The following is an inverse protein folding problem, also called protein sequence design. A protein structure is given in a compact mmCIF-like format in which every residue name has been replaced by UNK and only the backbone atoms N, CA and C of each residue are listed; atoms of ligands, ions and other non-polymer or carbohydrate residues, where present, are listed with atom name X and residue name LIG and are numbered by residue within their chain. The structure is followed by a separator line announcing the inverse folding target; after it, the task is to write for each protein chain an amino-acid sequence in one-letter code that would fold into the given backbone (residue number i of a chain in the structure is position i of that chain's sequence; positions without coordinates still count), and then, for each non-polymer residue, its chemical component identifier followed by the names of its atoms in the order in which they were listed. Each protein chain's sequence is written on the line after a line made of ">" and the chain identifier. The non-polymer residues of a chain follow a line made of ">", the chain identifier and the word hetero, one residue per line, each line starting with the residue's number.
data_IF_073473188407
#
_entry.id   IF_073473188407
#
_cell.length_a   1.000
_cell.length_b   1.000
_cell.length_c   1.000
_cell.angle_alpha   90.00
_cell.angle_beta   90.00
_cell.angle_gamma   90.00
#
_symmetry.space_group_name_H-M   'P 1'
#
loop_
_entity.id
_entity.type
_entity.pdbx_description
1 polymer ?
#
# COMPACT_ATOMS: atom_id res chain seq x y z
N UNK A 1 7.77 39.00 -114.01
CA UNK A 1 8.41 38.35 -113.72
C UNK A 1 7.16 36.87 -113.33
N UNK A 2 6.58 35.69 -113.89
CA UNK A 2 5.73 34.46 -113.13
C UNK A 2 7.05 32.92 -113.03
N UNK A 3 7.54 33.32 -111.94
CA UNK A 3 8.44 32.13 -111.23
C UNK A 3 8.39 32.05 -110.40
N UNK A 4 8.57 31.26 -109.90
CA UNK A 4 9.25 30.82 -107.82
C UNK A 4 10.80 31.55 -108.21
N UNK A 5 11.08 32.40 -106.94
CA UNK A 5 12.39 32.87 -106.35
C UNK A 5 13.10 31.73 -105.92
N UNK A 6 14.52 31.36 -106.46
CA UNK A 6 15.09 30.18 -105.88
C UNK A 6 15.63 30.80 -104.20
N UNK A 7 15.73 29.71 -103.60
CA UNK A 7 16.69 29.79 -102.37
C UNK A 7 17.53 30.47 -102.60
N UNK A 8 18.77 30.03 -103.51
CA UNK A 8 19.74 31.08 -103.60
C UNK A 8 19.90 32.30 -103.76
N UNK A 9 18.71 32.86 -104.14
CA UNK A 9 18.55 34.61 -104.63
C UNK A 9 17.59 35.26 -103.16
N UNK A 10 17.64 34.41 -101.98
CA UNK A 10 16.60 34.45 -101.19
C UNK A 10 15.05 34.25 -101.51
N UNK A 11 15.14 33.86 -102.41
CA UNK A 11 13.60 33.48 -102.08
C UNK A 11 13.09 31.92 -101.68
N UNK A 12 11.99 31.32 -102.03
CA UNK A 12 11.58 29.82 -101.14
C UNK A 12 11.49 28.80 -102.03
N UNK A 13 12.10 29.33 -103.72
CA UNK A 13 11.68 27.93 -104.34
C UNK A 13 10.59 26.98 -104.30
N UNK A 14 9.19 27.91 -103.76
CA UNK A 14 7.78 26.94 -103.88
C UNK A 14 7.17 27.92 -103.71
N UNK A 15 5.53 27.62 -103.82
CA UNK A 15 4.65 28.65 -103.96
C UNK A 15 3.39 28.35 -102.39
N UNK A 16 4.30 29.46 -101.35
CA UNK A 16 3.87 29.58 -100.21
C UNK A 16 2.17 30.10 -99.92
N UNK A 17 1.25 29.06 -99.33
CA UNK A 17 0.19 29.51 -99.25
C UNK A 17 0.05 29.02 -97.68
N UNK A 18 0.01 30.41 -96.91
CA UNK A 18 0.33 29.99 -95.43
C UNK A 18 -0.70 30.18 -94.55
N UNK A 19 -1.46 29.27 -93.76
CA UNK A 19 -2.08 29.43 -92.61
C UNK A 19 -1.58 30.26 -91.33
N UNK A 20 -2.61 31.10 -90.56
CA UNK A 20 -2.45 31.54 -89.77
C UNK A 20 -2.16 30.34 -88.36
N UNK A 21 -0.59 30.67 -87.71
CA UNK A 21 0.00 30.24 -86.99
C UNK A 21 1.20 28.99 -87.91
N UNK A 22 1.36 29.42 -88.73
CA UNK A 22 2.31 28.32 -89.76
C UNK A 22 3.66 28.44 -89.35
N UNK A 23 4.33 27.39 -89.51
CA UNK A 23 6.09 28.07 -89.08
C UNK A 23 6.60 27.56 -90.62
N UNK A 24 7.41 28.18 -91.19
CA UNK A 24 8.21 28.20 -91.93
C UNK A 24 9.96 27.37 -91.49
N UNK A 25 9.80 26.13 -92.61
CA UNK A 25 11.19 25.71 -92.06
C UNK A 25 12.42 25.09 -93.82
N UNK A 26 13.25 25.16 -93.79
CA UNK A 26 13.89 24.42 -94.79
C UNK A 26 14.00 23.09 -95.11
N UNK A 27 13.54 22.76 -96.48
CA UNK A 27 14.16 21.17 -96.68
C UNK A 27 15.36 21.35 -97.29
N UNK A 28 15.44 19.91 -98.60
CA UNK A 28 16.40 19.77 -98.94
C UNK A 28 16.87 20.82 -100.20
N UNK A 29 15.66 21.30 -100.69
CA UNK A 29 15.66 22.31 -102.16
C UNK A 29 14.78 23.15 -102.34
N UNK A 30 13.93 23.70 -100.99
CA UNK A 30 12.60 24.68 -100.91
C UNK A 30 12.49 24.94 -99.09
N UNK A 31 11.98 26.26 -99.40
CA UNK A 31 10.78 26.25 -98.12
C UNK A 31 9.38 25.98 -97.83
N UNK A 32 9.65 24.90 -96.88
CA UNK A 32 8.46 24.75 -96.39
C UNK A 32 7.70 25.04 -95.32
N UNK A 33 6.00 24.89 -95.12
CA UNK A 33 5.45 25.33 -94.02
C UNK A 33 5.06 23.77 -92.96
N UNK A 34 5.25 24.22 -91.57
CA UNK A 34 4.45 23.21 -90.96
C UNK A 34 2.82 23.49 -91.12
N UNK A 35 2.09 22.00 -90.96
CA UNK A 35 0.65 22.55 -89.93
C UNK A 35 0.72 23.43 -89.03
N UNK A 36 -0.33 24.27 -89.25
CA UNK A 36 -0.83 24.60 -87.70
C UNK A 36 -0.36 24.15 -86.42
N UNK A 37 -0.20 24.77 -85.81
CA UNK A 37 0.20 23.85 -84.28
C UNK A 37 -1.19 23.92 -83.22
N UNK A 38 -1.05 23.00 -82.23
CA UNK A 38 -1.91 23.37 -81.03
C UNK A 38 -1.55 24.07 -80.05
N UNK A 39 -2.37 24.85 -79.44
CA UNK A 39 -2.15 25.49 -78.35
C UNK A 39 -1.34 24.40 -77.27
N UNK A 40 -0.41 25.18 -76.80
CA UNK A 40 0.55 24.29 -75.49
C UNK A 40 1.51 23.51 -76.24
N UNK A 41 1.06 23.29 -77.43
CA UNK A 41 2.76 21.94 -78.37
C UNK A 41 3.80 23.20 -78.33
N UNK A 42 4.98 22.12 -78.60
CA UNK A 42 6.09 23.32 -79.27
C UNK A 42 6.91 22.12 -80.58
N UNK A 43 7.31 22.91 -81.05
CA UNK A 43 7.81 22.44 -82.45
C UNK A 43 9.00 21.64 -82.10
N UNK A 44 9.06 20.41 -82.51
CA UNK A 44 10.01 19.53 -82.17
C UNK A 44 10.87 18.91 -83.44
N UNK A 45 11.80 19.41 -83.22
CA UNK A 45 12.83 19.15 -84.93
C UNK A 45 12.89 17.46 -85.19
N UNK A 46 12.63 17.37 -86.73
CA UNK A 46 12.93 15.49 -86.88
C UNK A 46 13.83 15.04 -87.45
N UNK A 47 14.98 15.95 -87.06
CA UNK A 47 16.16 15.57 -87.99
C UNK A 47 16.33 16.45 -89.14
N UNK A 48 16.48 15.49 -90.45
CA UNK A 48 16.21 15.79 -91.60
C UNK A 48 14.77 15.98 -92.43
N UNK A 49 14.14 15.44 -91.66
CA UNK A 49 12.48 15.32 -91.70
C UNK A 49 11.52 16.69 -91.58
N UNK A 50 10.34 16.58 -91.69
CA UNK A 50 9.14 17.99 -91.31
C UNK A 50 9.20 17.63 -89.81
N UNK A 51 9.48 19.17 -89.11
CA UNK A 51 9.27 19.56 -88.05
C UNK A 51 7.97 19.25 -87.25
N UNK A 52 7.65 18.84 -86.47
CA UNK A 52 6.15 18.26 -86.08
C UNK A 52 5.96 18.80 -84.22
N UNK A 53 5.04 19.54 -84.21
CA UNK A 53 4.05 20.13 -83.22
C UNK A 53 3.94 18.70 -82.25
N UNK A 54 4.48 18.41 -80.97
CA UNK A 54 5.05 17.84 -79.67
C UNK A 54 4.13 18.03 -78.79
N UNK A 55 3.39 17.04 -78.33
CA UNK A 55 2.88 17.34 -77.27
C UNK A 55 3.81 17.46 -75.92
N UNK A 56 4.28 18.50 -75.26
CA UNK A 56 5.41 18.77 -74.10
C UNK A 56 5.18 17.55 -73.07
N UNK A 57 3.69 16.72 -73.12
CA UNK A 57 4.31 15.60 -71.53
C UNK A 57 4.59 14.43 -72.80
N UNK A 58 5.01 14.16 -73.33
CA UNK A 58 5.31 13.12 -74.16
C UNK A 58 7.33 13.44 -74.68
N UNK A 59 7.87 14.72 -74.10
CA UNK A 59 8.98 14.85 -74.21
C UNK A 59 9.64 14.23 -73.36
N UNK A 60 11.07 13.38 -73.51
CA UNK A 60 11.88 12.73 -72.37
C UNK A 60 12.72 13.99 -71.75
N UNK A 61 12.85 13.83 -70.36
CA UNK A 61 13.97 15.02 -69.83
C UNK A 61 13.50 16.19 -69.86
N UNK A 62 11.78 16.36 -69.71
CA UNK A 62 11.25 17.84 -69.57
C UNK A 62 10.09 17.28 -68.00
N UNK A 63 9.48 15.66 -68.06
CA UNK A 63 8.37 15.79 -67.40
C UNK A 63 9.16 14.71 -66.44
N UNK A 64 10.03 14.78 -65.08
CA UNK A 64 10.71 13.99 -64.20
C UNK A 64 9.42 13.95 -63.48
N UNK A 65 8.56 14.34 -63.21
CA UNK A 65 7.01 14.12 -62.02
C UNK A 65 5.70 13.26 -63.07
N UNK A 66 5.29 12.89 -61.83
CA UNK A 66 3.62 12.54 -62.70
C UNK A 66 3.12 12.72 -61.21
N UNK A 67 1.91 13.02 -61.84
CA UNK A 67 0.89 12.62 -60.60
C UNK A 67 -0.11 11.75 -60.29
N UNK A 68 -0.36 11.19 -59.12
CA UNK A 68 -1.25 10.13 -59.19
C UNK A 68 -2.50 10.26 -57.97
N UNK A 69 -3.49 10.51 -58.27
CA UNK A 69 -4.71 10.95 -56.84
C UNK A 69 -4.31 11.86 -55.76
N UNK A 70 -3.88 12.96 -56.34
CA UNK A 70 -3.10 14.23 -55.73
C UNK A 70 -1.81 14.30 -54.98
N UNK A 71 -1.19 12.91 -55.07
CA UNK A 71 0.45 12.57 -54.98
C UNK A 71 1.10 12.76 -56.32
N UNK A 72 2.41 13.47 -55.94
CA UNK A 72 3.10 13.80 -56.99
C UNK A 72 4.77 12.99 -56.52
N UNK A 73 4.47 11.86 -57.14
CA UNK A 73 6.29 11.05 -57.49
C UNK A 73 6.97 11.40 -58.69
N UNK A 74 8.25 10.75 -58.95
CA UNK A 74 8.86 10.80 -59.83
C UNK A 74 8.21 9.95 -60.97
N UNK A 75 8.87 10.05 -62.46
CA UNK A 75 8.49 9.88 -63.59
C UNK A 75 8.94 8.12 -63.50
N UNK A 76 10.10 7.53 -63.11
CA UNK A 76 10.44 6.61 -62.87
C UNK A 76 10.28 6.70 -61.15
N UNK A 77 9.40 5.78 -61.12
CA UNK A 77 8.74 5.45 -59.55
C UNK A 77 9.65 4.92 -58.64
N UNK A 78 10.70 4.14 -58.70
CA UNK A 78 12.01 3.77 -58.25
C UNK A 78 13.31 4.53 -58.21
N UNK A 79 12.99 5.61 -58.67
CA UNK A 79 13.77 6.88 -58.45
C UNK A 79 13.68 7.49 -56.85
N UNK A 80 15.00 7.84 -56.05
CA UNK A 80 15.23 8.25 -55.05
C UNK A 80 15.26 10.02 -54.84
N UNK A 81 14.57 10.91 -54.33
CA UNK A 81 15.11 11.94 -53.75
C UNK A 81 15.71 12.51 -53.33
N UNK A 82 17.33 13.03 -53.93
CA UNK A 82 18.51 13.60 -52.90
C UNK A 82 18.33 15.22 -53.47
N UNK A 83 18.44 15.75 -51.85
CA UNK A 83 18.96 17.17 -51.87
C UNK A 83 19.72 17.56 -51.60
N UNK A 84 20.25 18.68 -52.00
CA UNK A 84 21.86 19.35 -51.39
C UNK A 84 22.98 18.60 -51.84
N UNK A 85 22.84 17.37 -52.43
CA UNK A 85 24.07 16.59 -53.21
C UNK A 85 23.12 15.57 -54.07
N UNK A 86 23.76 15.02 -55.45
CA UNK A 86 23.45 14.40 -56.76
C UNK A 86 23.94 12.89 -56.01
N UNK A 87 24.90 12.77 -55.19
CA UNK A 87 24.97 11.03 -54.42
C UNK A 87 24.43 10.81 -53.44
N UNK A 88 23.75 9.69 -53.10
CA UNK A 88 23.24 9.45 -51.86
C UNK A 88 23.85 10.05 -50.33
N UNK A 89 24.86 8.86 -50.68
CA UNK A 89 26.05 9.50 -49.77
C UNK A 89 26.22 10.83 -49.28
N UNK A 90 26.32 11.82 -49.58
CA UNK A 90 26.45 13.22 -49.31
C UNK A 90 25.39 14.30 -49.47
N UNK A 91 24.24 13.31 -49.80
CA UNK A 91 22.40 14.22 -49.60
C UNK A 91 22.20 14.40 -48.02
N UNK A 92 22.07 15.64 -48.23
CA UNK A 92 21.19 16.58 -47.06
C UNK A 92 20.13 16.10 -46.14
N UNK A 93 19.01 15.77 -47.96
CA UNK A 93 17.87 14.90 -47.50
C UNK A 93 17.86 13.59 -48.48
N UNK A 94 18.13 12.30 -48.28
CA UNK A 94 17.57 11.63 -48.74
C UNK A 94 16.05 10.87 -48.72
N UNK A 95 15.17 10.62 -49.89
CA UNK A 95 13.96 10.07 -49.68
C UNK A 95 14.58 8.31 -50.49
N UNK A 96 14.34 7.09 -49.95
CA UNK A 96 14.79 6.50 -50.87
C UNK A 96 13.15 6.01 -52.07
N UNK A 97 13.45 5.81 -52.98
CA UNK A 97 12.91 4.83 -54.40
C UNK A 97 12.58 3.60 -54.18
N UNK A 98 13.45 3.22 -53.06
CA UNK A 98 13.11 1.45 -53.46
C UNK A 98 13.40 0.72 -51.91
N UNK A 99 12.92 -0.31 -52.04
CA UNK A 99 12.61 -1.06 -50.65
C UNK A 99 13.90 -1.74 -50.02
N UNK A 100 14.49 -1.07 -49.41
CA UNK A 100 16.00 -1.94 -48.46
C UNK A 100 16.78 -0.93 -48.77
N UNK A 101 16.34 0.17 -49.37
CA UNK A 101 16.67 2.08 -49.25
C UNK A 101 16.88 2.53 -47.88
N UNK A 102 17.94 3.08 -47.21
CA UNK A 102 17.29 3.44 -46.00
C UNK A 102 17.10 5.36 -46.56
N UNK A 103 16.02 5.95 -45.85
CA UNK A 103 15.40 7.16 -46.16
C UNK A 103 16.43 7.87 -44.89
N UNK A 104 16.93 9.03 -45.08
CA UNK A 104 17.74 10.40 -44.10
C UNK A 104 17.73 11.31 -44.09
N UNK A 105 17.75 12.46 -43.07
CA UNK A 105 18.45 13.38 -43.04
C UNK A 105 19.09 14.13 -42.05
N UNK A 106 20.34 13.90 -42.98
CA UNK A 106 21.92 14.24 -42.11
C UNK A 106 22.09 15.67 -42.28
N UNK A 107 21.40 16.38 -41.84
CA UNK A 107 21.40 17.77 -41.77
C UNK A 107 20.42 18.63 -40.97
N UNK A 108 20.60 19.37 -40.03
CA UNK A 108 19.78 19.93 -38.81
C UNK A 108 18.86 19.04 -37.84
N UNK A 109 18.29 20.04 -37.73
CA UNK A 109 16.64 19.42 -36.98
C UNK A 109 15.85 19.04 -37.57
N UNK A 110 14.77 18.30 -37.48
CA UNK A 110 13.32 17.93 -37.90
C UNK A 110 12.65 18.04 -36.52
N UNK A 111 11.82 19.19 -37.09
CA UNK A 111 10.74 19.69 -36.78
C UNK A 111 9.26 18.85 -37.13
N UNK A 112 8.10 18.86 -36.21
CA UNK A 112 6.71 17.89 -36.32
C UNK A 112 5.99 19.37 -35.57
N UNK A 113 5.29 19.84 -36.49
CA UNK A 113 4.42 21.48 -35.87
C UNK A 113 5.56 21.92 -35.30
N UNK A 114 6.70 22.38 -35.55
CA UNK A 114 7.23 23.59 -35.25
C UNK A 114 8.26 23.89 -36.57
N UNK A 115 8.75 24.94 -36.99
CA UNK A 115 9.64 25.87 -38.04
C UNK A 115 11.02 25.61 -37.57
N UNK A 116 11.32 25.80 -36.16
CA UNK A 116 12.59 26.33 -35.56
C UNK A 116 12.87 25.24 -34.28
N UNK A 117 13.04 23.69 -34.81
CA UNK A 117 13.39 22.77 -33.94
C UNK A 117 15.08 23.08 -33.06
N UNK A 118 15.20 23.16 -32.39
CA UNK A 118 16.11 24.02 -31.12
C UNK A 118 17.18 22.60 -30.35
N UNK A 119 16.05 21.89 -29.89
CA UNK A 119 16.57 20.98 -28.45
C UNK A 119 17.03 19.82 -29.22
N UNK A 120 16.16 19.14 -29.98
CA UNK A 120 16.26 17.83 -30.11
C UNK A 120 16.17 17.60 -31.84
N UNK A 121 16.91 16.49 -32.12
CA UNK A 121 17.39 16.13 -33.70
C UNK A 121 15.86 15.51 -34.37
N UNK A 122 15.00 15.38 -33.60
CA UNK A 122 13.72 15.17 -33.82
C UNK A 122 12.37 15.67 -32.54
N UNK A 123 12.53 17.04 -32.79
CA UNK A 123 11.42 17.98 -32.25
C UNK A 123 10.18 18.03 -32.21
N UNK A 124 9.23 16.87 -31.46
CA UNK A 124 7.28 17.40 -32.23
C UNK A 124 6.70 18.51 -30.94
N UNK A 125 6.19 18.96 -31.66
CA UNK A 125 5.15 19.83 -30.91
C UNK A 125 3.89 19.49 -30.77
N UNK A 126 3.31 18.69 -29.75
CA UNK A 126 2.41 18.47 -29.69
C UNK A 126 2.54 16.63 -29.36
N UNK A 127 1.81 15.56 -29.88
CA UNK A 127 1.77 14.34 -29.17
C UNK A 127 2.70 13.67 -30.49
N UNK A 128 3.79 12.80 -29.83
CA UNK A 128 4.94 11.75 -30.49
C UNK A 128 3.99 10.55 -30.40
N UNK A 129 4.05 9.62 -31.45
CA UNK A 129 3.70 8.34 -31.09
C UNK A 129 5.13 7.35 -31.49
N UNK A 130 4.89 6.08 -30.65
CA UNK A 130 5.89 5.18 -31.33
C UNK A 130 5.04 3.83 -31.45
N UNK A 131 5.07 3.09 -32.28
CA UNK A 131 3.97 1.87 -32.29
C UNK A 131 4.17 0.29 -31.97
N UNK A 132 5.56 0.34 -31.74
CA UNK A 132 6.42 -0.67 -31.26
C UNK A 132 7.16 -1.04 -29.70
N UNK A 133 8.67 0.10 -30.62
CA UNK A 133 9.46 -0.08 -29.31
C UNK A 133 10.29 1.09 -29.23
N UNK A 134 10.66 1.91 -28.48
CA UNK A 134 12.07 3.01 -28.36
C UNK A 134 12.58 1.91 -27.84
N UNK A 135 14.10 2.23 -28.29
CA UNK A 135 14.92 1.38 -27.78
C UNK A 135 16.00 2.44 -27.66
N UNK A 136 16.26 2.45 -25.50
CA UNK A 136 17.08 3.36 -24.77
C UNK A 136 16.66 4.41 -25.24
N UNK A 137 15.25 4.82 -24.50
CA UNK A 137 14.87 6.18 -24.28
C UNK A 137 15.02 6.97 -23.45
N UNK A 138 15.62 8.40 -23.44
CA UNK A 138 16.15 8.80 -22.38
C UNK A 138 14.35 10.06 -21.86
N UNK A 139 13.93 9.47 -21.05
CA UNK A 139 13.33 11.56 -21.12
C UNK A 139 13.54 12.33 -20.49
N UNK A 140 13.98 13.40 -20.83
CA UNK A 140 14.28 14.82 -20.19
C UNK A 140 13.67 15.20 -20.02
N UNK A 141 13.07 16.35 -18.88
CA UNK A 141 13.07 18.24 -18.99
C UNK A 141 11.66 18.19 -19.13
N UNK A 142 10.15 17.64 -18.40
CA UNK A 142 9.21 17.86 -18.75
C UNK A 142 9.10 18.03 -16.99
N UNK A 143 8.34 19.50 -16.70
CA UNK A 143 7.56 19.64 -14.93
C UNK A 143 6.22 18.84 -15.01
N UNK A 144 6.02 17.97 -16.13
CA UNK A 144 5.12 17.14 -15.78
C UNK A 144 5.08 16.02 -15.59
N UNK A 145 4.80 14.82 -15.11
CA UNK A 145 5.23 13.60 -14.67
C UNK A 145 5.55 12.74 -15.98
N UNK A 146 6.54 12.10 -15.92
CA UNK A 146 6.74 10.94 -17.10
C UNK A 146 5.91 10.06 -16.97
N UNK A 147 4.42 10.04 -17.34
CA UNK A 147 3.54 9.04 -17.39
C UNK A 147 3.45 7.85 -18.20
N UNK A 148 4.04 6.68 -17.37
CA UNK A 148 4.21 5.57 -18.06
C UNK A 148 3.24 4.80 -18.07
N UNK A 149 2.37 4.24 -19.28
CA UNK A 149 1.01 3.39 -19.11
C UNK A 149 0.23 3.63 -19.36
N UNK A 150 -1.23 3.67 -19.96
CA UNK A 150 -2.42 4.04 -19.71
C UNK A 150 -3.11 2.76 -18.96
N UNK A 151 -4.68 3.33 -18.46
CA UNK A 151 -5.67 2.53 -17.27
C UNK A 151 -5.67 1.13 -18.24
N UNK A 152 -4.96 0.85 -19.00
CA UNK A 152 -5.28 -1.27 -19.96
C UNK A 152 -3.78 -1.26 -20.06
N UNK A 153 -2.76 -0.79 -19.56
CA UNK A 153 -1.22 -1.77 -19.81
C UNK A 153 -0.41 -1.55 -18.41
N UNK A 154 0.40 -3.45 -18.15
CA UNK A 154 0.99 -2.58 -17.01
C UNK A 154 2.43 -1.87 -17.80
N UNK A 155 2.99 -1.11 -16.87
CA UNK A 155 4.41 -0.56 -16.98
C UNK A 155 5.19 -1.55 -16.48
N UNK A 156 6.07 -2.37 -17.11
CA UNK A 156 6.98 -3.26 -16.61
C UNK A 156 8.40 -2.84 -16.45
N UNK A 157 8.95 -2.40 -15.66
CA UNK A 157 10.86 -2.01 -15.30
C UNK A 157 11.10 -3.15 -15.35
N UNK A 158 11.77 -3.65 -16.04
CA UNK A 158 12.26 -5.01 -15.95
C UNK A 158 14.11 -4.95 -15.58
N UNK A 159 15.26 -5.19 -14.50
CA UNK A 159 16.60 -5.23 -14.78
C UNK A 159 16.91 -3.68 -14.46
N UNK A 160 16.05 -2.84 -14.04
CA UNK A 160 16.61 -1.66 -13.38
C UNK A 160 15.65 -1.33 -11.85
N UNK A 161 16.39 -0.47 -10.90
CA UNK A 161 16.16 -0.18 -10.02
C UNK A 161 15.13 1.56 -9.89
N UNK A 162 13.96 1.17 -9.26
CA UNK A 162 13.17 2.14 -9.86
C UNK A 162 13.23 3.20 -8.89
N UNK A 163 13.71 4.22 -9.39
CA UNK A 163 13.36 5.39 -8.39
C UNK A 163 12.43 6.12 -8.26
N UNK A 164 11.52 5.90 -7.02
CA UNK A 164 10.41 6.67 -6.59
C UNK A 164 10.76 7.88 -5.70
N UNK A 165 10.05 9.10 -6.07
CA UNK A 165 10.17 10.59 -5.23
C UNK A 165 9.75 10.46 -3.96
N UNK A 166 8.46 9.67 -4.24
CA UNK A 166 7.44 10.37 -3.15
C UNK A 166 6.28 8.79 -3.34
N UNK A 167 5.93 8.31 -2.39
CA UNK A 167 5.05 7.36 -2.26
C UNK A 167 4.16 7.61 -0.99
N UNK A 168 2.67 7.66 -1.56
CA UNK A 168 1.76 7.54 -0.48
C UNK A 168 1.08 6.61 -0.60
N UNK A 169 1.00 5.40 0.87
CA UNK A 169 0.43 4.59 0.64
C UNK A 169 1.50 3.46 0.22
N UNK A 170 1.57 1.85 0.99
CA UNK A 170 3.05 1.07 0.94
C UNK A 170 2.83 0.85 -0.34
N UNK A 171 4.06 0.55 -0.67
CA UNK A 171 4.66 -0.32 -1.93
C UNK A 171 6.53 -0.65 -1.31
N UNK A 172 6.38 -1.50 -0.57
CA UNK A 172 8.06 -1.66 -0.06
C UNK A 172 8.73 -3.44 -0.54
N UNK A 173 9.02 -3.45 -1.34
CA UNK A 173 9.31 -4.81 -1.81
C UNK A 173 10.77 -4.69 -1.70
N UNK A 174 11.16 -5.65 -0.43
CA UNK A 174 12.50 -6.07 -0.31
C UNK A 174 12.75 -7.21 -1.07
N UNK A 175 13.97 -7.08 -2.16
CA UNK A 175 14.07 -8.75 -3.03
C UNK A 175 13.57 -8.26 -3.91
N UNK A 176 13.17 -7.50 -4.83
CA UNK A 176 12.04 -7.75 -5.89
C UNK A 176 10.58 -8.72 -5.73
N UNK A 177 10.35 -8.20 -4.48
CA UNK A 177 8.91 -9.05 -4.26
C UNK A 177 8.19 -7.72 -3.61
N UNK A 178 7.11 -7.22 -3.92
CA UNK A 178 6.53 -6.32 -3.17
C UNK A 178 6.25 -6.84 -1.77
N UNK A 179 6.54 -6.44 -1.01
CA UNK A 179 6.14 -6.53 0.91
C UNK A 179 5.42 -5.45 1.65
N UNK A 180 4.51 -5.75 2.14
CA UNK A 180 3.68 -5.10 2.64
C UNK A 180 3.89 -4.60 4.11
N UNK A 181 4.98 -4.65 4.52
CA UNK A 181 5.38 -5.33 5.81
C UNK A 181 6.46 -5.11 6.44
N UNK A 182 7.05 -4.07 6.97
CA UNK A 182 8.36 -3.65 8.32
C UNK A 182 8.29 -3.89 9.19
N UNK A 183 8.08 -5.54 9.77
CA UNK A 183 7.83 -6.07 10.59
C UNK A 183 9.30 -7.38 11.18
N UNK A 184 9.65 -7.51 12.37
CA UNK A 184 10.20 -8.42 12.83
C UNK A 184 9.36 -9.43 12.70
N UNK A 185 10.14 -10.37 11.98
CA UNK A 185 9.60 -11.89 11.89
C UNK A 185 9.02 -13.11 13.05
N UNK A 186 8.28 -13.01 13.06
CA UNK A 186 7.05 -13.83 14.23
C UNK A 186 6.93 -12.36 15.05
N UNK A 187 6.26 -11.62 14.71
CA UNK A 187 5.35 -10.67 15.64
C UNK A 187 4.38 -10.72 14.82
N UNK A 188 3.64 -9.80 15.43
CA UNK A 188 2.11 -9.43 14.91
C UNK A 188 1.99 -8.05 14.40
N UNK A 189 1.20 -7.51 13.22
CA UNK A 189 1.21 -7.21 12.69
C UNK A 189 0.27 -6.19 12.75
N UNK A 190 0.11 -4.96 12.79
CA UNK A 190 -1.16 -3.81 12.67
C UNK A 190 -1.14 -2.74 11.99
N UNK A 191 -1.89 -2.06 12.12
CA UNK A 191 -2.40 -0.83 11.43
C UNK A 191 -1.82 0.38 12.13
N UNK A 192 -0.65 1.10 11.88
CA UNK A 192 -0.35 2.22 13.01
C UNK A 192 -0.86 3.36 12.59
N UNK A 193 -0.99 3.68 11.16
CA UNK A 193 -1.87 4.95 10.64
C UNK A 193 -2.56 4.39 9.00
N UNK A 194 -3.40 4.99 8.49
CA UNK A 194 -4.32 4.53 7.66
C UNK A 194 -2.97 4.62 6.47
N UNK A 195 -2.33 3.93 6.57
CA UNK A 195 -0.96 3.96 5.48
C UNK A 195 -0.15 2.82 5.45
N UNK A 196 0.22 2.71 6.62
CA UNK A 196 0.80 1.79 7.52
C UNK A 196 1.04 0.64 8.28
N UNK A 197 1.69 -0.25 7.57
CA UNK A 197 1.27 -1.96 8.65
C UNK A 197 2.52 -1.99 9.53
N UNK A 198 2.22 -1.46 10.75
CA UNK A 198 3.96 -1.70 11.16
C UNK A 198 3.38 -3.12 12.10
N UNK A 199 4.65 -3.76 13.34
CA UNK A 199 4.38 -4.85 13.63
C UNK A 199 4.85 -4.61 15.42
N UNK A 200 4.46 -5.18 16.37
CA UNK A 200 4.75 -5.27 17.56
C UNK A 200 4.58 -7.09 18.55
N UNK A 201 5.46 -6.91 19.26
CA UNK A 201 5.64 -8.54 19.67
C UNK A 201 4.45 -9.04 20.61
N UNK A 202 3.89 -8.21 21.42
CA UNK A 202 2.74 -8.86 21.51
C UNK A 202 1.39 -7.52 21.75
N UNK A 203 0.74 -7.98 21.69
CA UNK A 203 -0.38 -7.37 21.41
C UNK A 203 -1.05 -6.12 22.84
N UNK A 204 -1.13 -5.13 22.88
CA UNK A 204 -1.15 -4.26 23.49
C UNK A 204 -2.33 -4.02 24.44
N UNK A 205 -2.63 -3.82 25.78
CA UNK A 205 -4.11 -4.08 26.22
C UNK A 205 -5.04 -3.23 25.65
N UNK A 206 -4.73 -1.79 25.17
CA UNK A 206 -5.48 -1.01 24.32
C UNK A 206 -6.14 -1.98 23.13
N UNK A 207 -5.74 -2.73 22.83
CA UNK A 207 -5.69 -3.48 21.55
C UNK A 207 -6.81 -4.78 21.35
N UNK A 208 -6.55 -5.13 23.35
CA UNK A 208 -6.93 -6.41 23.67
C UNK A 208 -6.32 -7.42 24.12
N UNK A 209 -5.18 -7.01 23.84
CA UNK A 209 -3.78 -7.87 24.03
C UNK A 209 -3.37 -8.03 25.69
N UNK A 210 -2.58 -8.09 26.11
CA UNK A 210 -1.68 -8.15 27.53
C UNK A 210 -0.31 -7.65 27.73
N UNK A 211 0.07 -7.14 26.69
CA UNK A 211 1.23 -6.27 26.90
C UNK A 211 2.88 -7.00 27.54
N UNK A 212 2.91 -8.19 26.97
CA UNK A 212 3.35 -8.96 27.35
C UNK A 212 3.50 -10.27 27.03
N UNK A 213 4.64 -11.51 27.01
CA UNK A 213 4.42 -12.29 27.31
C UNK A 213 3.51 -13.04 28.13
N UNK A 214 2.73 -14.62 28.10
CA UNK A 214 1.82 -14.68 29.40
C UNK A 214 1.74 -17.02 28.63
N UNK A 215 3.30 -16.98 29.56
CA UNK A 215 3.62 -18.13 29.85
C UNK A 215 3.35 -18.52 31.10
N UNK A 216 2.33 -19.63 31.09
CA UNK A 216 2.57 -20.70 32.73
C UNK A 216 3.88 -20.79 33.32
N UNK A 217 3.84 -20.79 34.59
CA UNK A 217 4.76 -21.08 35.53
C UNK A 217 4.46 -22.62 35.93
N UNK A 218 3.40 -23.12 35.69
CA UNK A 218 2.92 -24.32 35.96
C UNK A 218 1.50 -24.14 35.95
N UNK A 219 0.87 -25.51 36.18
CA UNK A 219 -0.88 -25.99 35.54
C UNK A 219 -1.59 -25.21 37.13
N UNK A 220 -2.48 -24.63 36.64
CA UNK A 220 -3.64 -24.36 37.61
C UNK A 220 -3.85 -22.97 38.03
N UNK A 221 -2.58 -22.30 37.42
CA UNK A 221 -2.16 -20.95 37.53
C UNK A 221 -3.58 -19.61 37.14
N UNK A 222 -3.85 -18.74 38.07
CA UNK A 222 -5.25 -17.99 37.29
C UNK A 222 -4.14 -16.23 37.34
N UNK A 223 -4.64 -15.62 36.18
CA UNK A 223 -4.21 -14.51 35.73
C UNK A 223 -4.53 -13.26 36.40
N UNK A 224 -3.92 -12.34 36.87
CA UNK A 224 -4.32 -10.99 37.55
C UNK A 224 -3.84 -10.34 36.93
N UNK A 225 -4.55 -9.09 37.23
CA UNK A 225 -4.08 -7.61 36.63
C UNK A 225 -3.43 -7.34 37.95
N UNK A 226 -1.79 -6.62 37.20
CA UNK A 226 -0.80 -6.44 38.62
C UNK A 226 -1.13 -4.31 38.28
N UNK A 227 -1.94 -3.72 37.10
CA UNK A 227 -1.64 -2.37 37.21
C UNK A 227 -2.28 -2.34 35.60
N UNK A 228 -2.65 -1.16 35.18
CA UNK A 228 -3.10 -0.85 33.86
C UNK A 228 -3.15 -1.55 32.57
N UNK A 229 -1.73 -1.59 32.73
CA UNK A 229 -1.17 -2.30 31.27
C UNK A 229 -0.28 -4.19 31.39
N UNK A 230 -0.54 -4.29 32.91
CA UNK A 230 0.39 -5.39 33.44
C UNK A 230 -0.28 -6.41 33.96
N UNK A 231 -0.05 -7.72 33.86
CA UNK A 231 -0.27 -8.77 34.27
C UNK A 231 0.01 -10.24 34.93
N UNK A 232 -0.01 -10.73 35.59
CA UNK A 232 0.92 -11.68 36.54
C UNK A 232 -0.10 -12.67 36.61
N UNK A 233 0.58 -13.93 36.78
CA UNK A 233 -0.21 -15.07 37.44
C UNK A 233 0.09 -15.32 38.64
N UNK A 234 -0.90 -15.71 39.51
CA UNK A 234 -1.18 -16.05 40.95
C UNK A 234 -0.87 -17.94 40.44
N UNK A 235 0.04 -18.36 40.72
CA UNK A 235 0.54 -19.79 41.38
C UNK A 235 -0.61 -20.85 41.58
N UNK A 236 -0.70 -21.63 41.68
CA UNK A 236 -1.93 -22.94 41.77
C UNK A 236 -2.23 -22.52 43.53
N UNK A 237 -3.13 -22.87 43.38
CA UNK A 237 -3.35 -22.93 45.36
C UNK A 237 -3.68 -24.44 45.71
N UNK A 238 -3.49 -24.25 47.45
CA UNK A 238 -3.54 -26.04 47.60
C UNK A 238 -5.01 -25.72 47.68
N UNK A 239 -5.33 -27.05 47.10
CA UNK A 239 -6.65 -27.85 46.61
C UNK A 239 -7.70 -27.47 48.47
N UNK A 240 -9.25 -27.02 48.67
CA UNK A 240 -9.96 -26.33 49.17
C UNK A 240 -9.30 -25.37 50.10
N UNK A 241 -8.37 -24.09 49.24
CA UNK A 241 -7.78 -22.90 49.70
C UNK A 241 -9.25 -22.33 48.82
N UNK A 242 -9.38 -21.15 49.44
CA UNK A 242 -10.45 -20.15 48.74
C UNK A 242 -9.51 -18.65 48.17
N UNK A 243 -9.56 -18.10 47.06
CA UNK A 243 -8.90 -17.13 46.54
C UNK A 243 -9.71 -15.78 47.19
N UNK A 244 -8.86 -14.89 48.02
CA UNK A 244 -9.38 -13.59 48.71
C UNK A 244 -8.58 -12.40 47.79
N UNK A 245 -9.52 -11.27 47.08
CA UNK A 245 -9.38 -10.54 47.03
C UNK A 245 -8.15 -9.74 47.83
N UNK A 246 -7.77 -8.93 47.61
CA UNK A 246 -6.41 -8.29 48.61
C UNK A 246 -6.78 -6.92 48.39
N UNK A 247 -7.18 -5.86 47.56
CA UNK A 247 -7.83 -4.77 47.42
C UNK A 247 -6.37 -4.70 45.95
N UNK A 248 -5.70 -3.77 46.19
CA UNK A 248 -4.99 -3.40 45.05
C UNK A 248 -3.59 -4.31 45.13
N UNK A 249 -3.56 -5.18 46.25
CA UNK A 249 -2.41 -5.68 46.03
C UNK A 249 -2.98 -7.38 45.47
N UNK A 250 -1.97 -8.17 45.00
CA UNK A 250 -2.56 -9.61 44.27
C UNK A 250 -3.38 -10.41 45.20
N UNK A 251 -4.30 -11.10 44.22
CA UNK A 251 -5.31 -12.05 45.33
C UNK A 251 -3.79 -13.32 46.04
N UNK A 252 -4.53 -13.68 46.98
CA UNK A 252 -3.88 -14.61 47.46
C UNK A 252 -5.13 -15.56 48.03
N UNK A 253 -4.60 -17.07 47.79
CA UNK A 253 -5.11 -18.68 48.08
C UNK A 253 -4.97 -18.55 49.89
N UNK A 254 -6.13 -18.40 50.70
CA UNK A 254 -6.08 -18.49 51.81
C UNK A 254 -6.87 -19.81 52.29
N UNK A 255 -5.83 -20.36 53.29
CA UNK A 255 -6.82 -21.32 53.82
C UNK A 255 -7.64 -21.35 54.49
N UNK A 256 -8.98 -22.07 54.44
CA UNK A 256 -10.32 -21.64 55.71
C UNK A 256 -9.73 -21.85 57.30
N UNK A 257 -10.70 -21.50 58.00
CA UNK A 257 -10.25 -21.26 59.28
C UNK A 257 -11.10 -21.92 59.93
N UNK A 258 -11.08 -22.58 61.50
CA UNK A 258 -11.79 -23.32 61.88
C UNK A 258 -12.57 -22.38 62.78
N UNK A 259 -14.00 -23.03 63.03
CA UNK A 259 -14.67 -22.39 64.49
C UNK A 259 -14.26 -23.60 65.44
N UNK A 260 -14.17 -22.88 66.17
CA UNK A 260 -13.70 -23.11 67.36
C UNK A 260 -14.77 -23.12 68.27
N UNK A 261 -14.87 -23.31 69.50
CA UNK A 261 -15.62 -23.52 70.86
C UNK A 261 -14.78 -23.34 72.26
N UNK A 262 -15.77 -22.82 73.08
CA UNK A 262 -15.30 -22.77 74.70
C UNK A 262 -16.11 -23.45 75.02
N UNK A 263 -16.01 -24.82 75.74
CA UNK A 263 -16.77 -24.83 77.06
C UNK A 263 -15.89 -24.33 78.29
N UNK A 264 -17.10 -24.08 78.88
CA UNK A 264 -16.92 -23.89 80.21
C UNK A 264 -17.33 -24.90 81.26
N UNK A 265 -16.61 -24.83 82.86
CA UNK A 265 -16.91 -25.98 84.03
C UNK A 265 -18.39 -26.24 83.75
N UNK A 266 -19.42 -25.46 83.64
CA UNK A 266 -21.10 -25.94 83.01
C UNK A 266 -21.40 -25.96 82.28
N UNK A 267 -20.88 -25.53 80.92
CA UNK A 267 -21.39 -26.01 79.33
C UNK A 267 -20.53 -26.27 78.20
N UNK A 268 -21.00 -27.36 77.61
CA UNK A 268 -20.02 -28.06 76.73
C UNK A 268 -20.60 -28.66 75.55
N UNK A 269 -19.80 -27.90 74.55
CA UNK A 269 -20.58 -27.91 72.97
C UNK A 269 -20.13 -28.96 71.76
N UNK A 270 -20.60 -29.72 71.22
CA UNK A 270 -19.94 -30.76 70.28
C UNK A 270 -20.12 -30.10 68.97
N UNK A 271 -18.86 -30.30 67.92
CA UNK A 271 -18.92 -29.93 66.41
C UNK A 271 -19.26 -30.53 65.48
N UNK A 272 -20.07 -30.86 65.00
CA UNK A 272 -19.66 -32.16 63.72
C UNK A 272 -19.11 -32.05 62.68
N UNK A 273 -18.97 -32.16 61.92
CA UNK A 273 -18.44 -32.79 60.41
C UNK A 273 -16.98 -32.05 60.67
N UNK A 274 -16.29 -31.45 59.77
CA UNK A 274 -14.67 -31.23 59.45
C UNK A 274 -14.73 -29.67 59.91
N UNK A 275 -14.91 -28.99 61.77
CA UNK A 275 -15.37 -27.83 61.77
C UNK A 275 -13.82 -26.98 61.95
N UNK A 276 -12.32 -28.13 61.43
CA UNK A 276 -11.13 -27.41 60.87
C UNK A 276 -10.98 -26.54 59.50
N UNK A 277 -12.30 -26.16 58.99
CA UNK A 277 -11.90 -25.48 57.76
C UNK A 277 -13.91 -25.10 57.87
N UNK A 278 -14.27 -24.95 58.31
CA UNK A 278 -15.59 -24.47 58.54
C UNK A 278 -15.97 -22.62 57.82
N UNK A 279 -14.94 -22.38 58.13
CA UNK A 279 -14.98 -21.18 58.07
C UNK A 279 -14.50 -19.89 57.06
N UNK A 280 -14.63 -18.85 56.55
CA UNK A 280 -13.74 -17.91 55.98
C UNK A 280 -12.63 -17.35 56.65
N UNK A 281 -12.95 -17.32 58.19
CA UNK A 281 -12.31 -16.68 59.11
C UNK A 281 -12.39 -17.24 60.50
N UNK A 282 -11.31 -17.54 61.39
CA UNK A 282 -11.44 -17.84 62.71
C UNK A 282 -12.54 -17.47 63.13
N UNK A 283 -13.71 -17.91 63.66
CA UNK A 283 -14.45 -17.53 64.87
C UNK A 283 -14.60 -18.32 65.80
N UNK A 284 -15.45 -17.79 67.20
CA UNK A 284 -15.44 -18.46 67.84
C UNK A 284 -17.29 -18.50 68.72
N UNK A 285 -17.58 -19.41 69.08
CA UNK A 285 -18.83 -19.45 69.75
C UNK A 285 -18.66 -19.53 71.04
N UNK A 286 -19.28 -18.71 72.39
CA UNK A 286 -18.97 -17.90 73.78
C UNK A 286 -20.56 -18.85 73.91
N UNK A 287 -20.37 -20.02 74.70
CA UNK A 287 -22.00 -20.81 75.25
C UNK A 287 -21.65 -20.21 77.00
N UNK A 288 -22.31 -19.62 77.10
CA UNK A 288 -22.87 -18.97 78.38
C UNK A 288 -23.92 -19.55 79.10
N UNK A 289 -23.86 -19.55 80.78
CA UNK A 289 -25.08 -19.76 81.21
C UNK A 289 -26.04 -18.50 82.24
N UNK A 290 -27.04 -18.31 82.22
CA UNK A 290 -27.16 -17.20 82.96
C UNK A 290 -28.68 -17.63 84.16
N UNK A 291 -28.12 -17.45 85.42
CA UNK A 291 -28.90 -17.71 86.97
C UNK A 291 -27.82 -18.65 87.47
N UNK A 292 -28.48 -18.79 88.76
CA UNK A 292 -27.71 -19.51 90.14
C UNK A 292 -28.00 -21.03 89.62
N UNK A 293 -26.96 -21.60 89.95
CA UNK A 293 -26.54 -22.88 89.60
C UNK A 293 -27.85 -23.33 91.15
N UNK A 294 -28.45 -24.45 90.62
CA UNK A 294 -29.44 -25.27 91.78
C UNK A 294 -28.66 -25.68 92.86
N UNK A 295 -29.30 -26.53 94.04
CA UNK A 295 -28.57 -26.98 94.87
C UNK A 295 -28.36 -28.16 94.73
N UNK A 296 -29.35 -28.81 93.95
CA UNK A 296 -28.87 -30.16 93.50
C UNK A 296 -27.96 -30.63 92.22
N UNK A 297 -27.48 -29.77 91.52
CA UNK A 297 -26.17 -29.55 90.77
C UNK A 297 -25.16 -29.21 91.59
N UNK A 298 -25.23 -29.38 93.03
CA UNK A 298 -24.03 -28.60 93.91
C UNK A 298 -23.89 -27.13 94.01
N UNK A 299 -24.61 -26.62 93.07
CA UNK A 299 -24.97 -24.61 93.19
C UNK A 299 -25.44 -24.57 94.91
N UNK A 300 -25.26 -23.03 95.22
CA UNK A 300 -26.43 -22.41 96.43
C UNK A 300 -27.95 -22.06 96.34
N UNK A 301 -27.89 -22.32 95.03
CA UNK A 301 -29.50 -21.68 94.64
C UNK A 301 -29.89 -20.30 95.47
N UNK A 302 -28.38 -19.55 95.37
CA UNK A 302 -28.74 -18.05 96.29
C UNK A 302 -27.62 -17.59 96.28
N UNK A 303 -27.87 -15.98 95.83
CA UNK A 303 -26.57 -15.50 95.79
C UNK A 303 -26.42 -14.92 97.52
N UNK A 304 -24.77 -15.55 97.46
CA UNK A 304 -24.34 -15.09 99.33
C UNK A 304 -23.13 -13.88 99.31
N UNK A 305 -23.25 -13.45 100.39
CA UNK A 305 -22.45 -12.60 100.38
C UNK A 305 -22.03 -12.95 101.76
N UNK A 306 -20.48 -13.42 102.19
CA UNK A 306 -20.20 -13.79 103.35
C UNK A 306 -19.27 -12.47 104.52
N UNK A 307 -19.53 -12.03 105.72
CA UNK A 307 -18.71 -11.27 106.21
C UNK A 307 -17.60 -12.02 106.76
N UNK A 308 -16.32 -11.85 107.16
CA UNK A 308 -15.28 -12.50 108.18
C UNK A 308 -15.65 -12.84 108.99
N UNK A 309 -15.90 -14.46 109.72
CA UNK A 309 -16.42 -15.05 110.60
C UNK A 309 -18.11 -15.81 110.37
N UNK A 310 -18.60 -15.28 109.11
CA UNK A 310 -19.94 -15.89 108.80
C UNK A 310 -19.81 -17.26 108.86
N UNK A 311 -20.92 -18.25 109.15
CA UNK A 311 -20.95 -19.66 109.69
C UNK A 311 -22.65 -19.86 108.12
N UNK A 312 -22.24 -20.44 107.35
CA UNK A 312 -22.93 -21.06 106.41
C UNK A 312 -23.54 -22.01 107.14
N UNK A 313 -24.88 -22.11 106.64
CA UNK A 313 -26.32 -22.87 106.87
C UNK A 313 -26.99 -23.15 105.56
N UNK A 314 -27.50 -24.87 105.48
CA UNK A 314 -28.58 -24.67 104.45
C UNK A 314 -30.05 -24.77 104.92
N UNK A 315 -30.80 -23.91 104.43
CA UNK A 315 -32.38 -24.44 104.04
C UNK A 315 -32.46 -25.51 103.03
N UNK A 316 -33.75 -25.97 103.03
CA UNK A 316 -34.19 -26.96 102.11
C UNK A 316 -33.98 -26.53 100.97
N UNK A 317 -33.94 -25.31 100.04
CA UNK A 317 -33.73 -25.19 98.93
C UNK A 317 -32.99 -24.03 98.59
N UNK A 318 -31.57 -23.63 99.34
CA UNK A 318 -30.89 -22.80 99.13
C UNK A 318 -29.67 -22.71 100.32
N UNK A 319 -28.39 -22.54 100.01
CA UNK A 319 -27.42 -22.19 101.06
C UNK A 319 -27.49 -20.82 101.54
N UNK A 320 -27.12 -20.51 102.88
CA UNK A 320 -27.22 -19.35 103.39
C UNK A 320 -26.30 -18.78 104.58
N UNK A 321 -26.24 -18.20 105.64
CA UNK A 321 -25.08 -17.56 106.37
C UNK A 321 -25.77 -16.69 107.36
N UNK A 322 -25.26 -16.75 108.56
CA UNK A 322 -25.77 -16.47 109.63
C UNK A 322 -24.74 -15.00 110.03
N UNK A 323 -24.98 -13.28 110.65
CA UNK A 323 -24.15 -12.71 110.51
C UNK A 323 -24.14 -11.93 112.12
N UNK A 324 -22.98 -12.01 112.48
CA UNK A 324 -22.64 -11.49 114.21
C UNK A 324 -21.79 -12.75 115.01
N UNK A 325 -20.65 -11.91 116.06
CA UNK A 325 -19.97 -12.93 116.67
C UNK A 325 -21.12 -13.48 118.05
N UNK A 326 -20.59 -14.67 117.85
CA UNK A 326 -20.88 -15.81 118.56
C UNK A 326 -20.66 -15.89 120.07
N UNK A 327 -21.87 -15.35 121.02
CA UNK A 327 -21.81 -15.14 122.71
C UNK A 327 -22.04 -16.63 122.96
N UNK A 328 -20.61 -17.26 123.85
CA UNK A 328 -21.05 -18.31 124.47
C UNK A 328 -21.36 -18.21 126.00
N UNK A 329 -22.64 -18.70 126.03
CA UNK A 329 -23.18 -18.01 127.45
C UNK A 329 -22.66 -18.83 128.86
N UNK A 330 -22.34 -20.30 129.12
CA UNK A 330 -22.06 -21.31 129.73
C UNK A 330 -20.72 -22.13 129.82
N UNK A 331 -19.76 -21.98 130.55
CA UNK A 331 -18.46 -22.90 130.91
C UNK A 331 -18.79 -23.77 131.93
N UNK A 332 -18.85 -25.54 131.75
CA UNK A 332 -19.01 -25.77 133.48
C UNK A 332 -17.22 -26.50 132.94
N UNK A 333 -16.68 -26.31 134.29
CA UNK A 333 -15.52 -26.80 133.97
C UNK A 333 -15.57 -28.38 135.42
N UNK A 334 -15.58 -29.50 134.69
CA UNK A 334 -15.40 -30.76 135.23
C UNK A 334 -14.25 -30.65 136.02
N UNK A 335 -13.65 -31.01 136.91
CA UNK A 335 -12.65 -31.72 137.91
C UNK A 335 -13.24 -33.11 137.53
#
# INVERSE_FOLDING_TARGET
>A
WTGQLSLARGGTNKAMTASAGSVAYSDADSLELTGVGTSGYVLTSAGTGTPTWTNPTLLPGINWWQRTSGSLAPLNITDSLNLGATATASALVHLAGTSGENSFINTGNVGIGTSAPSTYKLQVVGTGGFSTSVNSPIFQGQAAAVTFGNASYQTNISGSSVVVNSLTGMIKGTSGTLSAITGTAGYVTYWSDANTIAAEQFVTTAQGGLGANVTAGGIGEILYSTGTTTYDSLTAGTSGYILKAAGAAAPAWTAPAALTKTDDTNVTATLGGSASTALVNAASITLGWTGQLSLARGGTNKAMTASAGSVAYSDADSLELITGSLQITSWHLLM
#
